data_IF_657929693691
#
_entry.id   IF_657929693691
#
_cell.length_a   1.000
_cell.length_b   1.000
_cell.length_c   1.000
_cell.angle_alpha   90.00
_cell.angle_beta   90.00
_cell.angle_gamma   90.00
#
_symmetry.space_group_name_H-M   'P 1'
#
loop_
_entity.id
_entity.type
_entity.pdbx_description
1 polymer ?
#
# COMPACT_ATOMS: atom_id res chain seq x y z
N UNK A 1 -14.62 -15.47 3.11
CA UNK A 1 -13.08 -14.59 2.55
C UNK A 1 -13.66 -13.93 1.30
N UNK A 2 -13.13 -12.42 1.59
CA UNK A 2 -12.87 -11.79 0.31
C UNK A 2 -11.99 -12.11 -0.58
N UNK A 3 -12.64 -12.41 -2.24
CA UNK A 3 -11.99 -12.93 -3.17
C UNK A 3 -12.05 -11.54 -4.25
N UNK A 4 -11.13 -11.57 -4.83
CA UNK A 4 -10.29 -10.97 -6.21
C UNK A 4 -11.75 -9.44 -6.12
N UNK A 5 -12.89 -10.00 -7.45
CA UNK A 5 -13.78 -8.88 -7.41
C UNK A 5 -14.61 -8.75 -6.30
N UNK A 6 -14.76 -9.14 -5.24
CA UNK A 6 -15.46 -8.62 -4.16
C UNK A 6 -14.75 -7.50 -3.41
N UNK A 7 -13.29 -7.53 -3.77
CA UNK A 7 -12.52 -6.52 -2.99
C UNK A 7 -12.40 -5.46 -3.54
N UNK A 8 -12.35 -5.64 -4.73
CA UNK A 8 -12.03 -4.50 -5.92
C UNK A 8 -13.61 -3.62 -5.75
N UNK A 9 -14.73 -4.49 -5.81
CA UNK A 9 -16.28 -3.92 -5.54
C UNK A 9 -16.23 -3.19 -4.29
N UNK A 10 -15.94 -3.72 -3.43
CA UNK A 10 -15.91 -2.49 -1.76
C UNK A 10 -14.85 -1.47 -2.00
N UNK A 11 -13.49 -1.95 -2.37
CA UNK A 11 -12.51 -0.37 -2.94
C UNK A 11 -13.27 0.75 -3.66
N UNK A 12 -13.53 0.03 -4.78
CA UNK A 12 -14.60 1.37 -5.85
C UNK A 12 -15.46 2.11 -4.47
N UNK A 13 -16.80 1.39 -3.79
CA UNK A 13 -17.57 2.16 -3.23
C UNK A 13 -17.11 2.72 -1.85
N UNK A 14 -15.93 2.24 -1.52
CA UNK A 14 -15.16 3.14 -0.48
C UNK A 14 -14.96 4.38 -1.25
N UNK A 15 -14.65 4.61 -2.08
CA UNK A 15 -13.82 5.81 -3.12
C UNK A 15 -15.03 6.88 -3.40
N UNK A 16 -16.10 5.95 -3.81
CA UNK A 16 -17.44 6.73 -4.05
C UNK A 16 -18.20 6.71 -3.36
N UNK A 17 -18.82 5.96 -2.69
CA UNK A 17 -19.94 6.38 -1.68
C UNK A 17 -19.67 6.86 -0.34
N UNK A 18 -18.72 6.73 -0.65
CA UNK A 18 -18.09 7.62 1.38
C UNK A 18 -18.19 9.01 1.12
N UNK A 19 -18.67 9.80 2.08
CA UNK A 19 -18.89 11.00 2.19
C UNK A 19 -17.40 11.30 2.73
N UNK A 20 -16.40 11.69 2.33
CA UNK A 20 -14.86 12.24 2.63
C UNK A 20 -14.63 13.60 3.17
N UNK A 21 -15.81 14.25 2.49
CA UNK A 21 -15.40 15.97 2.47
C UNK A 21 -14.18 16.29 1.97
N UNK A 22 -13.90 17.48 2.75
CA UNK A 22 -12.57 17.97 2.03
C UNK A 22 -10.88 17.38 2.90
N UNK A 23 -10.17 16.63 2.26
CA UNK A 23 -9.43 16.21 3.14
C UNK A 23 -7.74 16.63 1.98
N UNK A 24 -7.07 16.58 3.01
CA UNK A 24 -5.38 17.19 2.52
C UNK A 24 -5.24 15.72 1.78
N UNK A 25 -5.24 14.69 2.53
CA UNK A 25 -4.97 12.86 2.47
C UNK A 25 -5.65 12.30 2.61
N UNK A 26 -5.97 11.50 1.69
CA UNK A 26 -6.48 9.90 1.73
C UNK A 26 -5.60 8.65 1.62
N UNK A 27 -5.54 8.24 2.96
CA UNK A 27 -4.03 6.89 3.05
C UNK A 27 -5.53 6.03 2.96
N UNK A 28 -4.39 4.89 2.63
CA UNK A 28 -5.18 3.54 1.75
C UNK A 28 -4.19 2.63 2.16
N UNK A 29 -4.84 1.77 2.88
CA UNK A 29 -4.09 0.78 3.68
C UNK A 29 -4.77 -0.71 2.97
N UNK A 30 -3.30 -1.03 1.84
CA UNK A 30 -3.66 -1.94 0.83
C UNK A 30 -2.88 -3.57 1.76
N UNK A 31 -3.75 -4.66 1.05
CA UNK A 31 -3.76 -5.70 1.58
C UNK A 31 -2.57 -6.50 1.55
N UNK A 32 -1.84 -6.98 1.75
CA UNK A 32 -0.36 -7.60 1.94
C UNK A 32 -0.35 -8.50 0.62
N UNK A 33 1.01 -8.25 -0.02
CA UNK A 33 1.42 -9.00 -1.18
C UNK A 33 1.51 -8.52 -2.24
N UNK A 34 1.49 -8.49 -3.27
CA UNK A 34 1.71 -7.89 -4.37
C UNK A 34 0.67 -8.58 -5.89
N UNK A 35 -0.26 -8.65 -4.89
CA UNK A 35 -1.62 -9.26 -5.88
C UNK A 35 -2.23 -8.54 -6.44
N UNK A 36 -3.55 -9.01 -7.75
CA UNK A 36 -3.89 -7.61 -8.56
C UNK A 36 -5.07 -6.92 -8.33
N UNK A 37 -5.47 -6.89 -6.73
CA UNK A 37 -6.28 -6.18 -6.44
C UNK A 37 -4.92 -4.57 -6.32
N UNK A 38 -4.00 -4.21 -6.16
CA UNK A 38 -3.35 -3.12 -6.38
C UNK A 38 -3.66 -2.59 -7.18
N UNK A 39 -3.19 -3.46 -8.49
CA UNK A 39 -3.33 -2.89 -10.06
C UNK A 39 -4.83 -2.29 -9.76
N UNK A 40 -5.83 -3.22 -9.26
CA UNK A 40 -7.27 -2.69 -9.54
C UNK A 40 -7.31 -1.27 -8.76
N UNK A 41 -6.69 -1.05 -7.65
CA UNK A 41 -6.82 0.27 -6.77
C UNK A 41 -6.55 1.22 -7.50
N UNK A 42 -5.24 0.74 -8.50
CA UNK A 42 -4.94 2.15 -8.94
C UNK A 42 -5.34 3.03 -10.24
N UNK A 43 -6.30 1.65 -10.75
CA UNK A 43 -7.02 2.10 -12.03
C UNK A 43 -8.21 2.63 -11.39
N UNK A 44 -8.81 2.70 -10.11
CA UNK A 44 -9.72 3.15 -9.28
C UNK A 44 -9.95 4.12 -8.85
N UNK A 45 -8.63 4.66 -8.41
CA UNK A 45 -8.30 5.62 -7.21
C UNK A 45 -7.27 6.37 -7.94
N UNK A 46 -7.28 7.59 -8.11
CA UNK A 46 -5.90 8.50 -8.88
C UNK A 46 -4.84 8.59 -7.22
N UNK A 47 -4.06 7.87 -7.29
CA UNK A 47 -3.16 7.11 -6.11
C UNK A 47 -1.79 8.14 -6.73
N UNK A 48 -1.55 9.25 -5.72
CA UNK A 48 -0.59 10.21 -5.86
C UNK A 48 0.91 9.80 -5.53
N UNK A 49 0.99 8.74 -4.42
CA UNK A 49 1.71 8.02 -4.00
C UNK A 49 2.23 6.93 -3.72
N UNK A 50 3.11 5.71 -3.31
CA UNK A 50 3.27 4.95 -2.43
C UNK A 50 4.05 4.63 -1.53
N UNK A 51 3.72 4.38 0.05
CA UNK A 51 4.78 4.12 0.79
C UNK A 51 4.87 2.48 0.87
N UNK A 52 6.18 1.78 0.85
CA UNK A 52 6.50 0.29 1.29
C UNK A 52 6.71 0.32 2.73
N UNK A 53 5.99 -0.94 3.30
CA UNK A 53 6.32 -0.78 4.47
C UNK A 53 7.11 -2.54 4.74
N UNK A 54 8.53 -2.78 5.13
CA UNK A 54 8.77 -4.34 5.39
C UNK A 54 9.47 -3.97 7.03
N UNK A 55 10.28 -5.15 6.75
CA UNK A 55 10.80 -5.74 8.06
C UNK A 55 12.59 -5.90 8.22
N UNK A 56 13.54 -5.53 8.61
CA UNK A 56 14.40 -5.99 8.85
C UNK A 56 14.79 -7.37 7.94
N UNK A 57 13.84 -8.72 8.44
CA UNK A 57 14.12 -10.02 7.95
C UNK A 57 14.47 -10.04 6.56
N UNK A 58 15.15 -11.11 6.10
CA UNK A 58 16.06 -11.35 4.27
C UNK A 58 14.29 -11.71 3.59
N UNK A 59 13.26 -12.17 3.81
CA UNK A 59 12.39 -12.52 3.97
C UNK A 59 11.41 -10.97 3.34
N UNK A 60 11.09 -10.62 4.04
CA UNK A 60 10.11 -9.51 4.20
C UNK A 60 11.09 -8.35 3.16
N UNK A 61 12.18 -8.02 3.21
CA UNK A 61 13.21 -7.20 2.19
C UNK A 61 12.95 -8.05 0.77
N UNK A 62 12.95 -9.44 0.65
CA UNK A 62 12.71 -10.31 -1.28
C UNK A 62 11.68 -9.28 -1.66
N UNK A 63 10.27 -9.60 -0.55
CA UNK A 63 8.73 -9.17 -0.79
C UNK A 63 8.56 -7.66 -1.18
N UNK A 64 9.14 -6.26 -0.06
CA UNK A 64 9.52 -5.33 -0.48
C UNK A 64 10.01 -4.29 -1.72
N UNK A 65 10.91 -5.62 -2.05
CA UNK A 65 11.99 -5.56 -3.76
C UNK A 65 10.99 -5.94 -4.81
N UNK A 66 10.02 -6.63 -4.65
CA UNK A 66 8.78 -6.99 -5.96
C UNK A 66 7.41 -6.08 -5.67
N UNK A 67 7.40 -6.25 -4.16
CA UNK A 67 6.15 -4.80 -4.74
C UNK A 67 7.09 -3.23 -5.19
N UNK A 68 8.12 -2.97 -4.90
CA UNK A 68 9.00 -1.87 -5.33
C UNK A 68 8.92 -2.14 -7.23
N UNK A 69 9.33 -2.93 -7.19
CA UNK A 69 9.70 -3.13 -8.89
C UNK A 69 8.13 -3.14 -9.55
N UNK A 70 6.76 -3.70 -9.19
CA UNK A 70 5.42 -3.91 -9.39
C UNK A 70 4.99 -2.48 -9.80
N UNK A 71 5.18 -1.11 -8.46
CA UNK A 71 4.57 0.08 -8.65
C UNK A 71 5.68 1.26 -9.72
N UNK A 72 6.69 0.39 -9.88
CA UNK A 72 7.75 0.64 -10.91
C UNK A 72 7.59 0.61 -12.08
N UNK A 73 6.72 -0.19 -12.55
CA UNK A 73 6.10 -0.64 -13.94
C UNK A 73 5.82 1.00 -14.70
N UNK A 74 6.30 1.07 -15.76
CA UNK A 74 5.84 1.99 -16.70
C UNK A 74 4.23 2.13 -16.70
N UNK A 75 3.13 0.98 -16.88
CA UNK A 75 2.01 1.08 -16.57
C UNK A 75 1.12 2.32 -15.30
N UNK A 76 1.46 1.89 -14.40
CA UNK A 76 0.63 2.68 -13.30
C UNK A 76 1.53 3.96 -12.59
N UNK A 77 2.55 4.24 -12.96
CA UNK A 77 2.91 6.02 -13.20
C UNK A 77 2.83 6.32 -11.43
N UNK A 78 2.52 5.75 -10.71
CA UNK A 78 2.56 6.38 -9.05
C UNK A 78 3.96 6.14 -8.30
N UNK A 79 4.43 7.54 -8.23
CA UNK A 79 5.89 7.40 -7.47
C UNK A 79 5.95 6.75 -6.62
N UNK A 80 6.64 5.62 -5.98
CA UNK A 80 7.61 5.60 -4.68
C UNK A 80 7.82 6.58 -3.63
N UNK A 81 7.31 7.28 -2.95
CA UNK A 81 7.19 8.30 -1.79
C UNK A 81 8.22 7.59 -0.92
N UNK A 82 8.76 6.41 -0.58
CA UNK A 82 9.41 6.44 0.44
C UNK A 82 9.13 4.80 1.11
N UNK A 83 10.18 3.97 1.66
CA UNK A 83 10.55 3.09 1.92
C UNK A 83 10.16 3.28 3.92
N UNK A 84 9.56 2.48 4.57
CA UNK A 84 9.35 2.01 6.00
C UNK A 84 10.31 1.26 6.40
N UNK A 85 11.18 0.37 7.12
CA UNK A 85 11.56 -0.45 7.75
C UNK A 85 10.57 -0.49 9.55
N UNK A 86 10.18 -1.53 9.15
CA UNK A 86 9.71 -1.47 10.85
C UNK A 86 9.83 -2.93 11.80
N UNK A 87 9.83 -2.46 13.00
CA UNK A 87 10.18 -3.59 14.19
C UNK A 87 11.76 -3.47 14.16
N UNK A 88 12.72 -2.48 13.14
CA UNK A 88 14.02 -2.16 13.08
C UNK A 88 15.03 -2.66 14.24
N UNK A 89 14.50 -2.05 15.08
CA UNK A 89 15.13 -2.11 16.87
C UNK A 89 14.12 -2.24 17.56
N UNK A 90 14.65 -2.40 19.01
CA UNK A 90 13.69 -2.18 20.42
C UNK A 90 14.45 -0.95 20.79
N UNK A 91 13.57 -0.46 21.43
CA UNK A 91 13.36 0.82 22.10
C UNK A 91 12.96 0.74 23.50
N UNK A 92 13.40 -0.04 24.79
CA UNK A 92 12.90 -0.23 26.40
C UNK A 92 12.51 0.98 26.63
N UNK A 93 11.33 0.85 27.20
CA UNK A 93 10.82 2.22 27.80
C UNK A 93 11.78 2.65 28.96
N UNK A 94 12.40 2.19 29.52
CA UNK A 94 13.13 2.56 30.71
C UNK A 94 14.68 2.90 30.30
N UNK A 95 14.69 2.82 28.90
CA UNK A 95 15.88 4.02 28.19
C UNK A 95 15.62 4.34 26.76
N UNK A 96 14.69 5.73 27.03
CA UNK A 96 14.42 6.44 25.48
C UNK A 96 15.94 7.16 24.81
#
# INVERSE_FOLDING_TARGET
>A
VWRGPMASSAVKQFVTDVHWENLDYLVIDMPPGTGDIHLTLLQTVPVTGAVIVTTPQDVALADAKKGIAMFGQAQLNVPLIGLVENMSYFTPAELP
#
